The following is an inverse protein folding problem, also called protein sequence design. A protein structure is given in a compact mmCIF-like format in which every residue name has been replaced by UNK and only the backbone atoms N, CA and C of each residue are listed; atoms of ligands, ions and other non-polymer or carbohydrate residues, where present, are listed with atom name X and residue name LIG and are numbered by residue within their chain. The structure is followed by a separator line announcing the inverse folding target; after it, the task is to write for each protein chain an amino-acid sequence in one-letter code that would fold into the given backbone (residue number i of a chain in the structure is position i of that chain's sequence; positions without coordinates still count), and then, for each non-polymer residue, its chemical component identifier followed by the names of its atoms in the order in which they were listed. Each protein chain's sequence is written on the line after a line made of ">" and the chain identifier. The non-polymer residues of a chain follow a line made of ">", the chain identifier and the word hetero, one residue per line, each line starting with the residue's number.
data_IF_451279665821
#
_entry.id   IF_451279665821
#
_cell.length_a   1.000
_cell.length_b   1.000
_cell.length_c   1.000
_cell.angle_alpha   90.00
_cell.angle_beta   90.00
_cell.angle_gamma   90.00
#
_symmetry.space_group_name_H-M   'P 1'
#
loop_
_entity.id
_entity.type
_entity.pdbx_description
1 polymer ?
#
# COMPACT_ATOMS: atom_id res chain seq x y z
N UNK A 1 20.10 40.38 -1.98
CA UNK A 1 20.66 38.89 -2.65
C UNK A 1 19.78 37.65 -1.29
N UNK A 2 20.02 38.26 -0.34
CA UNK A 2 18.99 36.75 0.40
C UNK A 2 17.53 36.84 0.50
N UNK A 3 16.73 37.13 0.29
CA UNK A 3 15.52 37.01 -0.19
C UNK A 3 15.67 35.56 -0.77
N UNK A 4 16.11 35.07 -1.90
CA UNK A 4 15.15 34.17 -2.77
C UNK A 4 16.15 32.93 -2.40
N UNK A 5 17.21 33.23 -1.34
CA UNK A 5 17.52 32.07 -0.15
C UNK A 5 16.86 31.26 0.19
N UNK A 6 16.21 32.04 1.69
CA UNK A 6 15.00 31.91 2.12
C UNK A 6 14.02 31.40 1.78
N UNK A 7 13.35 31.50 0.42
CA UNK A 7 12.39 31.29 -0.03
C UNK A 7 12.47 30.14 -0.44
N UNK A 8 13.98 29.79 -1.21
CA UNK A 8 13.99 28.43 -1.67
C UNK A 8 14.66 27.53 -0.56
N UNK A 9 14.69 27.64 0.52
CA UNK A 9 15.14 26.61 1.77
C UNK A 9 13.46 26.24 2.73
N UNK A 10 12.28 27.39 2.39
CA UNK A 10 10.99 27.13 2.95
C UNK A 10 10.42 26.38 1.62
N UNK A 11 10.52 26.13 0.57
CA UNK A 11 9.73 25.19 -0.67
C UNK A 11 10.85 23.64 -0.44
N UNK A 12 11.94 23.53 0.27
CA UNK A 12 12.67 22.59 0.13
C UNK A 12 12.44 21.96 1.50
N UNK A 13 11.77 22.73 2.71
CA UNK A 13 11.10 21.54 4.07
C UNK A 13 9.46 21.30 3.56
N UNK A 14 9.02 22.25 2.47
CA UNK A 14 7.47 21.67 2.20
C UNK A 14 7.58 20.78 1.70
N UNK A 15 8.19 20.20 0.38
CA UNK A 15 8.39 19.08 -0.60
C UNK A 15 8.60 17.74 0.45
N UNK A 16 9.44 17.62 1.57
CA UNK A 16 9.71 16.69 1.85
C UNK A 16 7.76 15.90 2.16
N UNK A 17 6.99 16.63 2.53
CA UNK A 17 6.08 15.56 2.73
C UNK A 17 4.94 15.04 2.10
N UNK A 18 5.61 14.96 0.54
CA UNK A 18 5.19 14.31 -0.43
C UNK A 18 5.68 12.60 -0.43
N UNK A 19 6.60 12.24 0.30
CA UNK A 19 7.42 11.46 0.23
C UNK A 19 6.86 10.13 1.65
N UNK A 20 6.30 10.39 2.40
CA UNK A 20 5.81 9.56 3.33
C UNK A 20 4.47 8.49 3.38
N UNK A 21 4.61 8.08 2.51
CA UNK A 21 3.47 7.30 2.02
C UNK A 21 3.23 6.12 3.18
N UNK A 22 2.16 6.18 4.22
CA UNK A 22 2.12 5.41 5.53
C UNK A 22 1.84 4.25 5.01
N UNK A 23 3.02 3.02 5.43
CA UNK A 23 2.85 1.57 5.30
C UNK A 23 1.85 1.19 6.06
N UNK A 24 0.77 0.76 5.48
CA UNK A 24 -0.39 -0.62 6.05
C UNK A 24 0.27 -1.96 6.05
N UNK A 25 -0.23 -2.77 7.17
CA UNK A 25 0.22 -3.93 6.91
C UNK A 25 -1.26 -4.76 6.19
N UNK A 26 -0.53 -6.15 6.59
CA UNK A 26 -1.24 -7.03 5.65
C UNK A 26 -3.25 -6.98 6.44
N UNK A 27 -2.97 -7.22 8.00
CA UNK A 27 -4.11 -6.81 8.59
C UNK A 27 -5.07 -5.77 8.51
N UNK A 28 -4.55 -4.55 8.00
CA UNK A 28 -5.12 -3.45 7.65
C UNK A 28 -6.16 -3.89 7.11
N UNK A 29 -5.14 -4.30 5.34
CA UNK A 29 -6.07 -4.44 4.04
C UNK A 29 -6.70 -5.46 4.10
N UNK A 30 -6.59 -6.21 5.20
CA UNK A 30 -7.58 -7.47 5.42
C UNK A 30 -8.96 -6.60 6.04
N UNK A 31 -9.07 -6.04 6.67
CA UNK A 31 -10.53 -5.41 7.55
C UNK A 31 -10.55 -4.46 7.19
N UNK A 32 -10.23 -3.80 6.11
CA UNK A 32 -10.48 -2.47 5.48
C UNK A 32 -10.86 -2.74 3.96
N UNK A 33 -11.79 -2.98 3.85
CA UNK A 33 -12.45 -3.37 1.74
C UNK A 33 -11.99 -1.95 1.30
N UNK A 34 -12.46 -0.78 1.71
CA UNK A 34 -12.12 1.17 0.93
C UNK A 34 -10.59 0.87 0.99
N UNK A 35 -9.70 0.10 1.92
CA UNK A 35 -8.24 0.81 1.96
C UNK A 35 -7.56 -0.14 0.36
N UNK A 36 -8.43 -1.62 1.09
CA UNK A 36 -7.94 -2.39 0.18
C UNK A 36 -8.22 -2.12 -1.69
N UNK A 37 -9.34 -1.59 -2.00
CA UNK A 37 -9.42 -0.95 -2.95
C UNK A 37 -8.91 0.20 -3.67
N UNK A 38 -8.67 1.07 -2.86
CA UNK A 38 -7.96 2.47 -3.36
C UNK A 38 -6.46 2.09 -3.49
N UNK A 39 -6.15 0.87 -2.45
CA UNK A 39 -4.64 0.49 -3.13
C UNK A 39 -4.29 -0.25 -4.14
N UNK A 40 -5.69 -1.22 -4.37
CA UNK A 40 -6.05 -2.01 -5.62
C UNK A 40 -5.55 -1.00 -7.09
N UNK A 41 -6.49 -0.14 -7.11
CA UNK A 41 -6.36 0.59 -8.13
C UNK A 41 -5.26 1.53 -8.42
N UNK A 42 -4.41 2.04 -7.21
CA UNK A 42 -3.11 2.77 -6.75
C UNK A 42 -2.21 1.65 -7.34
N UNK A 43 -1.62 0.53 -6.73
CA UNK A 43 -1.01 -0.49 -7.70
C UNK A 43 -1.23 -0.72 -9.14
N UNK A 44 -2.46 -0.99 -9.55
CA UNK A 44 -2.51 -1.40 -10.73
C UNK A 44 -2.01 0.16 -11.91
N UNK A 45 -2.07 1.29 -11.80
CA UNK A 45 -1.67 2.24 -12.12
C UNK A 45 -0.14 2.44 -11.81
N UNK A 46 0.16 1.74 -10.90
CA UNK A 46 1.99 2.09 -10.80
C UNK A 46 2.22 1.61 -12.00
N UNK A 47 3.55 1.87 -12.48
CA UNK A 47 4.49 1.35 -13.21
C UNK A 47 4.93 -0.59 -12.85
N UNK A 48 5.73 -1.45 -13.29
CA UNK A 48 6.09 -2.63 -12.72
C UNK A 48 6.71 -2.30 -11.54
N UNK A 49 7.80 -1.58 -12.11
CA UNK A 49 9.05 -1.29 -11.31
C UNK A 49 8.99 -0.38 -9.94
N UNK A 50 7.45 0.22 -10.06
CA UNK A 50 7.25 0.98 -8.58
C UNK A 50 6.45 0.42 -8.13
N UNK A 51 5.89 -0.62 -8.53
CA UNK A 51 4.49 -1.63 -8.08
C UNK A 51 4.76 -2.38 -7.31
N UNK A 52 6.25 -3.40 -7.62
CA UNK A 52 7.51 -4.48 -6.81
C UNK A 52 7.98 -3.84 -5.71
N UNK A 53 8.55 -2.74 -6.03
CA UNK A 53 9.38 -2.13 -4.71
C UNK A 53 8.55 -1.62 -3.59
N UNK A 54 6.88 -1.29 -3.76
CA UNK A 54 6.22 -0.27 -2.76
C UNK A 54 5.81 -1.45 -1.91
N UNK A 55 6.29 -1.37 -0.79
CA UNK A 55 5.96 -2.18 0.75
C UNK A 55 4.02 -2.59 0.12
N UNK A 56 3.61 -1.34 0.23
CA UNK A 56 1.99 -1.55 0.44
C UNK A 56 1.02 -2.45 -0.94
N UNK A 57 1.77 -2.19 -2.10
CA UNK A 57 1.35 -2.87 -2.78
C UNK A 57 1.84 -4.28 -2.56
N UNK A 58 3.04 -4.89 -1.68
CA UNK A 58 3.34 -6.60 -1.41
C UNK A 58 2.50 -6.40 -0.36
N UNK A 59 2.19 -6.00 0.59
CA UNK A 59 1.04 -6.07 1.57
C UNK A 59 -0.07 -6.55 1.42
N UNK A 60 -0.66 -5.93 0.27
CA UNK A 60 -2.16 -5.77 -0.40
C UNK A 60 -2.00 -7.44 -1.24
N UNK A 61 -1.11 -7.80 -1.75
CA UNK A 61 -1.29 -8.85 -2.89
C UNK A 61 -1.13 -10.13 -2.11
N UNK A 62 0.12 -9.67 -0.42
CA UNK A 62 -0.47 -10.83 0.54
C UNK A 62 -1.56 -11.24 0.91
N UNK A 63 -2.07 -9.69 1.33
CA UNK A 63 -3.36 -9.68 1.70
C UNK A 63 -4.66 -10.61 1.49
N UNK A 64 -4.46 -10.13 -0.05
CA UNK A 64 -5.59 -11.27 -0.73
C UNK A 64 -4.66 -12.80 -1.07
N UNK A 65 -4.10 -12.85 -1.10
CA UNK A 65 -3.83 -14.22 -1.07
C UNK A 65 -4.01 -15.54 0.19
N UNK A 66 -3.55 -14.18 1.20
CA UNK A 66 -4.04 -14.91 2.83
C UNK A 66 -5.75 -15.60 2.16
N UNK A 67 -5.93 -14.27 2.04
CA UNK A 67 -8.01 -14.19 1.97
C UNK A 67 -8.39 -15.53 1.18
N UNK A 68 -7.72 -15.48 0.15
CA UNK A 68 -7.89 -17.21 -0.76
C UNK A 68 -8.03 -18.16 -0.25
N UNK A 69 -6.56 -18.02 0.59
CA UNK A 69 -5.92 -19.31 0.94
C UNK A 69 -6.70 -19.87 2.24
N UNK A 70 -7.02 -19.09 3.32
CA UNK A 70 -7.79 -18.98 4.15
C UNK A 70 -9.59 -19.82 3.89
N UNK A 71 -10.18 -19.03 2.60
CA UNK A 71 -11.38 -19.59 2.32
C UNK A 71 -11.38 -20.98 1.76
N UNK A 72 -10.33 -21.29 0.86
CA UNK A 72 -9.99 -22.46 0.43
C UNK A 72 -9.83 -23.97 1.66
N UNK A 73 -8.77 -22.97 2.91
CA UNK A 73 -8.60 -24.10 3.62
C UNK A 73 -10.10 -24.12 4.90
N UNK A 74 -10.61 -23.59 4.42
CA UNK A 74 -11.85 -24.18 5.38
C UNK A 74 -12.90 -24.71 4.71
N UNK A 75 -12.99 -24.56 3.24
CA UNK A 75 -13.94 -25.42 2.85
C UNK A 75 -13.49 -26.63 2.43
N UNK A 76 -12.08 -27.04 2.79
CA UNK A 76 -11.77 -28.54 2.50
C UNK A 76 -11.72 -28.60 3.96
N UNK A 77 -11.95 -28.07 5.20
CA UNK A 77 -11.85 -28.47 5.85
C UNK A 77 -13.29 -28.98 6.35
N UNK A 78 -14.48 -28.49 5.90
CA UNK A 78 -15.73 -28.48 5.71
C UNK A 78 -15.89 -30.64 5.03
N UNK A 79 -15.00 -30.71 4.09
CA UNK A 79 -15.06 -32.27 3.37
C UNK A 79 -14.74 -33.16 4.35
N UNK A 80 -13.71 -32.87 5.18
CA UNK A 80 -12.66 -33.77 5.88
C UNK A 80 -13.79 -34.10 7.45
N UNK A 81 -14.79 -33.37 7.83
CA UNK A 81 -15.66 -33.93 8.75
C UNK A 81 -17.03 -34.64 8.40
#
# INVERSE_FOLDING_TARGET
>A
MNKIIITALLLGTGLVTAGCEKNYSVAEFKKDKKLMQEWGKKCEKMGPSLQSSSRNCQNLLKAASEFVLDGLNKELGKEID
#
